data_IF_090209836258
#
_entry.id   IF_090209836258
#
_cell.length_a   1.000
_cell.length_b   1.000
_cell.length_c   1.000
_cell.angle_alpha   90.00
_cell.angle_beta   90.00
_cell.angle_gamma   90.00
#
_symmetry.space_group_name_H-M   'P 1'
#
loop_
_entity.id
_entity.type
_entity.pdbx_description
1 polymer ?
#
# COMPACT_ATOMS: atom_id res chain seq x y z
N UNK A 1 26.00 -8.93 1.31
CA UNK A 1 25.25 -8.40 -0.12
C UNK A 1 24.16 -8.97 -0.02
N UNK A 2 23.83 -10.34 0.35
CA UNK A 2 22.70 -11.61 0.57
C UNK A 2 21.22 -10.23 1.38
N UNK A 3 22.54 -10.16 2.64
CA UNK A 3 21.16 -9.73 4.02
C UNK A 3 20.81 -9.04 3.90
N UNK A 4 21.32 -7.67 3.35
CA UNK A 4 20.45 -6.40 3.06
C UNK A 4 19.29 -6.73 1.91
N UNK A 5 19.45 -7.77 1.23
CA UNK A 5 18.32 -7.16 -0.17
C UNK A 5 17.39 -8.32 0.47
N UNK A 6 17.49 -9.75 1.82
CA UNK A 6 16.68 -10.29 2.26
C UNK A 6 16.24 -9.17 3.07
N UNK A 7 16.61 -8.40 4.18
CA UNK A 7 15.90 -7.51 4.72
C UNK A 7 14.98 -6.42 3.94
N UNK A 8 15.19 -5.65 2.89
CA UNK A 8 14.39 -4.67 2.39
C UNK A 8 13.40 -5.86 1.44
N UNK A 9 13.23 -6.75 0.96
CA UNK A 9 11.98 -7.86 0.55
C UNK A 9 11.22 -8.09 1.68
N UNK A 10 11.96 -8.53 2.91
CA UNK A 10 10.92 -8.40 3.96
C UNK A 10 10.08 -7.41 4.37
N UNK A 11 10.57 -6.08 4.32
CA UNK A 11 9.77 -4.82 4.36
C UNK A 11 8.45 -4.82 3.37
N UNK A 12 9.35 -4.55 1.61
CA UNK A 12 8.37 -4.97 1.07
C UNK A 12 6.94 -6.10 0.80
N UNK A 13 7.66 -7.05 1.34
CA UNK A 13 6.77 -8.28 1.31
C UNK A 13 5.66 -7.36 2.73
N UNK A 14 6.01 -7.24 3.39
CA UNK A 14 4.49 -6.77 4.62
C UNK A 14 4.42 -5.43 4.24
N UNK A 15 4.58 -4.58 3.14
CA UNK A 15 3.64 -3.20 2.68
C UNK A 15 2.86 -3.95 2.00
N UNK A 16 3.42 -5.08 1.17
CA UNK A 16 2.42 -5.98 -0.07
C UNK A 16 1.21 -6.38 0.83
N UNK A 17 1.70 -6.55 1.53
CA UNK A 17 0.42 -7.75 2.13
C UNK A 17 -0.63 -7.07 3.20
N UNK A 18 -0.02 -5.56 3.27
CA UNK A 18 -0.93 -4.49 4.22
C UNK A 18 -1.37 -3.59 3.11
N UNK A 19 -1.13 -3.99 2.05
CA UNK A 19 -2.22 -3.39 0.85
C UNK A 19 -3.14 -4.54 0.76
N UNK A 20 -2.86 -5.33 0.09
CA UNK A 20 -4.02 -6.18 -0.03
C UNK A 20 -4.90 -7.02 0.95
N UNK A 21 -4.44 -6.10 1.75
CA UNK A 21 -5.73 -6.68 3.08
C UNK A 21 -6.71 -4.97 3.11
N UNK A 22 -6.28 -4.16 2.99
CA UNK A 22 -6.48 -2.94 2.85
C UNK A 22 -7.61 -2.19 1.53
N UNK A 23 -7.15 -2.62 0.77
CA UNK A 23 -7.65 -2.76 -1.24
C UNK A 23 -8.85 -3.11 -1.38
N UNK A 24 -9.30 -4.84 -0.78
CA UNK A 24 -10.35 -5.30 -1.28
C UNK A 24 -11.65 -4.81 -0.01
N UNK A 25 -11.53 -4.11 0.63
CA UNK A 25 -11.99 -3.40 2.35
C UNK A 25 -12.42 -1.98 1.83
N UNK A 26 -12.17 -1.09 0.61
CA UNK A 26 -12.69 -0.21 0.34
C UNK A 26 -11.91 0.88 1.42
N UNK A 27 -10.87 0.21 2.25
CA UNK A 27 -10.39 1.11 3.59
C UNK A 27 -9.24 2.65 2.88
N UNK A 28 -9.10 3.44 3.14
CA UNK A 28 -8.59 4.85 2.76
C UNK A 28 -7.44 4.47 2.99
N UNK A 29 -6.12 4.25 2.57
CA UNK A 29 -4.85 4.01 2.40
C UNK A 29 -4.14 5.51 3.10
N UNK A 30 -4.58 6.55 2.75
CA UNK A 30 -3.77 7.47 3.26
C UNK A 30 -4.93 8.26 4.58
N UNK A 31 -4.26 9.33 5.03
CA UNK A 31 -5.07 10.40 6.07
C UNK A 31 -4.75 11.12 5.61
N UNK A 32 -4.88 12.45 6.06
CA UNK A 32 -4.70 14.05 6.26
C UNK A 32 -3.11 14.42 6.87
N UNK A 33 -2.50 13.23 7.16
CA UNK A 33 -1.63 13.52 8.18
C UNK A 33 -0.41 11.93 7.85
N UNK A 34 0.59 11.96 7.68
CA UNK A 34 1.93 11.25 7.13
C UNK A 34 2.55 10.69 8.16
N UNK A 35 2.74 11.76 9.41
CA UNK A 35 3.62 10.89 10.47
C UNK A 35 3.13 9.86 10.94
N UNK A 36 4.26 9.21 11.77
CA UNK A 36 3.52 8.13 12.91
C UNK A 36 3.53 8.70 14.27
N UNK A 37 2.64 7.54 14.84
CA UNK A 37 1.95 7.75 15.80
C UNK A 37 0.61 9.30 15.74
N UNK A 38 0.56 9.75 14.47
CA UNK A 38 -0.80 10.87 14.04
C UNK A 38 -1.96 9.75 14.21
N UNK A 39 -3.10 9.88 15.08
CA UNK A 39 -4.74 9.36 14.49
C UNK A 39 -4.80 9.31 13.44
N UNK A 40 -4.42 10.35 12.62
CA UNK A 40 -5.00 10.78 11.35
C UNK A 40 -3.91 10.33 10.09
N UNK A 41 -2.76 9.20 10.71
CA UNK A 41 -2.02 8.87 9.58
C UNK A 41 -2.16 8.02 8.35
N UNK A 42 -3.48 7.80 8.09
CA UNK A 42 -3.94 6.95 7.06
C UNK A 42 -4.11 5.27 7.24
N UNK A 43 -4.86 4.31 7.37
CA UNK A 43 -5.03 3.22 7.80
C UNK A 43 -4.04 2.39 7.04
N UNK A 44 -2.92 2.49 6.30
CA UNK A 44 -1.37 2.00 5.34
C UNK A 44 -0.67 2.04 7.04
N UNK A 45 -0.77 3.10 7.65
CA UNK A 45 0.38 3.24 8.83
C UNK A 45 0.26 3.19 9.98
N UNK A 46 -1.34 3.27 9.83
CA UNK A 46 -1.62 2.89 11.37
C UNK A 46 -1.72 1.23 11.50
N UNK A 47 -1.52 0.78 10.26
CA UNK A 47 -1.65 -0.70 10.26
C UNK A 47 -0.42 -1.55 10.43
N UNK A 48 0.75 -0.50 10.42
CA UNK A 48 2.20 -0.96 9.84
C UNK A 48 2.57 -0.36 12.18
N UNK A 49 2.07 0.64 12.67
CA UNK A 49 1.83 0.62 13.93
C UNK A 49 1.25 -0.37 14.64
N UNK A 50 0.26 -1.12 14.37
CA UNK A 50 -0.36 -2.22 14.53
C UNK A 50 0.33 -3.10 14.88
N UNK A 51 1.11 -3.61 13.89
CA UNK A 51 2.36 -4.64 13.26
C UNK A 51 2.98 -4.54 14.14
N UNK A 52 3.46 -3.49 14.31
CA UNK A 52 4.94 -2.90 15.16
C UNK A 52 4.95 -3.37 16.68
N UNK A 53 3.97 -3.14 17.30
CA UNK A 53 3.40 -3.83 18.80
C UNK A 53 3.49 -5.10 18.77
N UNK A 54 3.69 -6.11 17.74
CA UNK A 54 3.57 -8.04 17.64
C UNK A 54 4.77 -8.50 16.78
N UNK A 55 5.42 -6.96 16.38
CA UNK A 55 7.09 -7.73 15.32
C UNK A 55 7.98 -6.98 15.93
N UNK A 56 9.21 -7.41 16.16
CA UNK A 56 10.32 -6.85 16.54
C UNK A 56 10.90 -6.17 15.12
N UNK A 57 11.29 -6.76 14.07
CA UNK A 57 11.37 -7.16 12.59
C UNK A 57 10.75 -5.06 12.09
N UNK A 58 9.52 -5.11 11.98
CA UNK A 58 8.45 -4.15 11.76
C UNK A 58 8.87 -2.38 12.28
N UNK A 59 9.01 -2.89 14.07
CA UNK A 59 9.59 -2.00 15.06
C UNK A 59 10.51 -1.37 14.91
N UNK A 60 12.20 -2.86 14.55
CA UNK A 60 13.55 -1.83 14.58
C UNK A 60 13.14 -0.95 13.23
N UNK A 61 12.54 -1.39 11.97
CA UNK A 61 12.37 -0.54 10.78
C UNK A 61 11.59 1.21 11.02
N UNK A 62 10.62 0.96 11.77
CA UNK A 62 9.79 2.38 12.21
C UNK A 62 10.80 2.90 13.22
N UNK A 63 11.58 2.52 13.91
CA UNK A 63 11.90 3.31 14.96
C UNK A 63 13.56 4.36 13.93
N UNK A 64 13.85 3.59 12.76
CA UNK A 64 14.78 3.36 12.51
C UNK A 64 14.73 4.17 10.82
N UNK A 65 13.42 3.97 10.27
CA UNK A 65 13.00 5.01 9.20
C UNK A 65 11.83 6.02 9.17
N UNK A 66 11.15 5.55 10.18
CA UNK A 66 9.69 5.32 9.76
C UNK A 66 9.03 7.05 9.65
N UNK A 67 9.85 8.19 10.58
CA UNK A 67 9.69 9.62 10.70
C UNK A 67 10.78 10.69 10.35
N UNK A 68 11.93 9.80 9.10
CA UNK A 68 12.91 10.37 8.74
C UNK A 68 12.94 11.31 8.05
N UNK A 69 11.73 11.91 7.08
CA UNK A 69 11.65 12.78 6.26
C UNK A 69 11.81 12.71 5.27
N UNK A 70 12.25 13.51 3.59
CA UNK A 70 12.69 13.20 3.14
C UNK A 70 14.02 12.80 2.59
N UNK A 71 14.33 11.79 1.41
CA UNK A 71 15.68 11.95 1.36
C UNK A 71 16.43 10.40 1.63
N UNK A 72 15.22 9.84 2.83
CA UNK A 72 15.51 8.65 3.03
C UNK A 72 15.03 7.72 2.57
N UNK A 73 15.36 6.23 2.30
CA UNK A 73 15.22 5.17 1.43
C UNK A 73 14.31 4.62 2.73
N UNK A 74 12.97 4.67 2.11
CA UNK A 74 11.87 4.16 3.48
C UNK A 74 10.85 3.39 2.36
N UNK A 75 10.59 2.27 2.49
CA UNK A 75 9.53 1.79 1.80
C UNK A 75 8.20 1.74 2.33
N UNK A 76 8.18 2.42 3.36
CA UNK A 76 6.65 3.12 4.63
C UNK A 76 6.04 4.56 4.01
N UNK A 77 6.94 5.24 3.13
CA UNK A 77 6.89 6.37 2.50
C UNK A 77 5.36 6.39 2.08
N UNK A 78 5.01 7.30 1.87
CA UNK A 78 3.40 7.44 1.06
C UNK A 78 3.74 7.56 -0.64
N UNK A 79 4.61 8.52 -1.21
CA UNK A 79 5.51 8.04 -2.36
C UNK A 79 5.56 6.84 -3.16
N UNK A 80 6.16 5.65 -2.16
CA UNK A 80 6.61 4.50 -2.23
C UNK A 80 5.30 3.50 -2.66
N UNK A 81 4.35 3.91 -1.69
CA UNK A 81 3.55 2.91 -1.62
C UNK A 81 2.82 3.46 -2.34
N UNK A 82 2.23 4.58 -2.82
CA UNK A 82 1.49 4.79 -4.23
C UNK A 82 1.67 4.28 -5.19
N UNK A 83 3.61 4.41 -5.55
CA UNK A 83 4.16 3.82 -6.60
C UNK A 83 3.22 1.73 -6.48
N UNK A 84 3.95 1.11 -5.60
CA UNK A 84 2.89 0.14 -5.42
C UNK A 84 1.36 0.25 -5.91
N UNK A 85 1.21 0.65 -5.31
CA UNK A 85 -0.33 0.75 -5.59
C UNK A 85 -0.69 1.40 -7.31
N UNK A 86 0.20 1.88 -8.04
CA UNK A 86 0.28 2.08 -9.51
C UNK A 86 0.69 0.84 -10.30
N UNK A 87 1.49 0.29 -9.78
CA UNK A 87 2.13 -0.85 -10.20
C UNK A 87 1.04 -2.22 -9.96
N UNK A 88 0.53 -2.41 -9.15
CA UNK A 88 -0.62 -3.69 -8.98
C UNK A 88 -1.98 -3.21 -9.03
N UNK A 89 -2.46 -1.67 -9.81
CA UNK A 89 -3.37 -1.59 -10.11
C UNK A 89 -3.66 -2.01 -11.60
N UNK A 90 -2.41 -1.39 -12.58
CA UNK A 90 -1.98 -2.02 -13.83
C UNK A 90 -1.71 -3.41 -13.77
N UNK A 91 -1.10 -4.25 -13.14
CA UNK A 91 -0.96 -5.60 -12.75
C UNK A 91 -2.93 -6.21 -12.68
N UNK A 92 -3.45 -5.42 -11.97
CA UNK A 92 -4.95 -6.03 -12.03
C UNK A 92 -5.45 -5.69 -13.44
N UNK A 93 -5.44 -4.10 -14.12
CA UNK A 93 -6.17 -3.80 -15.39
C UNK A 93 -5.72 -4.69 -16.35
N UNK A 94 -4.66 -5.13 -16.20
CA UNK A 94 -4.07 -5.69 -17.59
C UNK A 94 -5.00 -7.51 -17.30
N UNK A 95 -4.93 -8.05 -16.14
CA UNK A 95 -5.56 -8.93 -16.20
C UNK A 95 -7.41 -9.15 -16.08
N UNK A 96 -7.95 -7.65 -16.24
CA UNK A 96 -9.51 -7.56 -16.30
C UNK A 96 -9.69 -7.37 -18.54
N UNK A 97 -8.59 -7.05 -18.93
CA UNK A 97 -8.56 -6.91 -20.19
C UNK A 97 -8.46 -7.99 -20.45
N UNK A 98 -7.26 -9.16 -20.19
CA UNK A 98 -6.89 -10.45 -20.79
C UNK A 98 -8.32 -11.34 -20.63
N UNK A 99 -9.18 -11.16 -19.28
CA UNK A 99 -10.30 -11.81 -19.10
C UNK A 99 -11.24 -11.65 -20.88
N UNK A 100 -11.69 -9.79 -20.28
CA UNK A 100 -12.80 -9.43 -21.21
C UNK A 100 -11.88 -10.61 -23.26
N UNK A 101 -10.65 -10.70 -23.25
CA UNK A 101 -10.37 -10.74 -24.80
C UNK A 101 -10.49 -12.05 -24.68
N UNK A 102 -10.33 -13.04 -23.99
CA UNK A 102 -10.52 -14.38 -23.65
C UNK A 102 -11.74 -15.14 -24.03
N UNK A 103 -12.79 -13.75 -23.75
CA UNK A 103 -14.11 -15.00 -23.31
C UNK A 103 -15.26 -14.10 -24.44
N UNK A 104 -15.94 -14.73 -25.22
CA UNK A 104 -16.88 -14.58 -26.45
C UNK A 104 -17.86 -13.52 -25.86
N UNK A 105 -18.23 -13.47 -24.50
CA UNK A 105 -19.23 -12.99 -24.17
C UNK A 105 -18.72 -12.08 -22.99
N UNK A 106 -19.04 -10.69 -22.84
CA UNK A 106 -18.67 -10.25 -21.51
C UNK A 106 -19.57 -8.96 -21.28
N UNK A 107 -20.10 -8.34 -20.48
CA UNK A 107 -20.88 -6.95 -19.92
C UNK A 107 -19.98 -6.00 -19.38
N UNK A 108 -20.12 -5.14 -19.85
CA UNK A 108 -19.44 -3.53 -18.74
C UNK A 108 -20.75 -2.79 -18.24
N UNK A 109 -20.84 -2.50 -17.18
CA UNK A 109 -21.65 -1.93 -16.25
C UNK A 109 -21.12 -0.50 -15.90
N UNK A 110 -21.74 0.58 -16.56
CA UNK A 110 -21.44 1.96 -16.80
C UNK A 110 -22.42 2.84 -15.44
N UNK A 111 -21.71 2.96 -14.04
CA UNK A 111 -22.19 4.06 -12.99
C UNK A 111 -21.66 5.50 -13.25
N UNK A 112 -22.44 6.24 -12.94
CA UNK A 112 -22.39 7.94 -13.29
C UNK A 112 -23.23 8.56 -12.07
N UNK A 113 -22.25 9.00 -10.86
CA UNK A 113 -23.23 9.68 -9.92
C UNK A 113 -22.92 11.24 -10.09
N UNK A 114 -23.70 12.14 -10.37
CA UNK A 114 -23.30 13.71 -10.06
C UNK A 114 -22.63 14.06 -9.08
N UNK A 115 -21.84 15.35 -8.69
CA UNK A 115 -21.18 14.99 -7.90
C UNK A 115 -22.44 16.99 -7.64
N UNK A 116 -22.59 17.08 -6.53
CA UNK A 116 -23.54 18.32 -6.17
C UNK A 116 -22.47 19.35 -5.12
N UNK A 117 -21.92 20.42 -6.20
CA UNK A 117 -21.07 21.26 -5.89
C UNK A 117 -22.04 21.98 -4.70
#
# INVERSE_FOLDING_TARGET
>A
MSESLSYLKNVLHRTIETLKFLTPRGLAIRGSNETLGSVNNGNYRGYLELIDKFGPFISQHLIKYGNKGRGNVSYILSTICTEFIMIMGEAVIKEIINQIQSRKYFSIIVNSTSDIT
#
